data_IF_953554369571
#
_entry.id   IF_953554369571
#
_cell.length_a   1.000
_cell.length_b   1.000
_cell.length_c   1.000
_cell.angle_alpha   90.00
_cell.angle_beta   90.00
_cell.angle_gamma   90.00
#
_symmetry.space_group_name_H-M   'P 1'
#
loop_
_entity.id
_entity.type
_entity.pdbx_description
1 polymer ?
#
# COMPACT_ATOMS: atom_id res chain seq x y z
N UNK A 1 10.63 -26.35 -24.14
CA UNK A 1 9.96 -25.55 -23.61
C UNK A 1 10.45 -25.12 -22.37
N UNK A 2 10.45 -23.77 -22.15
CA UNK A 2 11.54 -22.98 -21.43
C UNK A 2 10.34 -21.54 -21.14
N UNK A 3 9.37 -21.56 -20.54
CA UNK A 3 8.95 -20.14 -20.08
C UNK A 3 9.44 -19.75 -18.96
N UNK A 4 10.87 -19.07 -18.82
CA UNK A 4 10.71 -18.59 -17.41
C UNK A 4 10.18 -17.27 -17.53
N UNK A 5 9.00 -17.50 -16.89
CA UNK A 5 7.96 -16.31 -15.88
C UNK A 5 8.66 -15.95 -15.18
N UNK A 6 9.60 -14.77 -15.46
CA UNK A 6 10.54 -13.78 -14.64
C UNK A 6 8.95 -13.25 -13.77
N UNK A 7 8.76 -13.32 -12.52
CA UNK A 7 7.46 -12.81 -11.20
C UNK A 7 7.75 -11.52 -11.71
N UNK A 8 7.06 -10.79 -12.73
CA UNK A 8 6.75 -9.54 -12.67
C UNK A 8 5.94 -8.90 -11.33
N UNK A 9 7.03 -7.13 -10.53
CA UNK A 9 6.10 -7.33 -9.39
C UNK A 9 5.23 -6.31 -9.89
N UNK A 10 4.23 -6.72 -8.58
CA UNK A 10 2.90 -6.16 -8.70
C UNK A 10 2.36 -5.38 -7.25
N UNK A 11 2.56 -4.02 -7.18
CA UNK A 11 2.24 -3.81 -5.78
C UNK A 11 0.87 -3.16 -6.16
N UNK A 12 0.33 -3.84 -4.44
CA UNK A 12 -0.93 -3.58 -4.63
C UNK A 12 -1.54 -2.64 -3.01
N UNK A 13 -2.03 -1.36 -3.94
CA UNK A 13 -2.71 -0.57 -2.60
C UNK A 13 -3.59 -0.78 -1.99
N UNK A 14 -3.43 -0.96 -0.56
CA UNK A 14 -4.33 -1.23 0.25
C UNK A 14 -5.01 0.73 0.94
N UNK A 15 -6.71 1.29 0.37
CA UNK A 15 -6.67 2.36 0.97
C UNK A 15 -8.01 2.20 1.65
N UNK A 16 -7.96 3.16 2.58
CA UNK A 16 -9.85 2.64 3.68
C UNK A 16 -10.51 4.35 2.76
N UNK A 17 -10.40 5.14 2.00
CA UNK A 17 -11.20 5.97 1.91
C UNK A 17 -11.22 6.07 0.38
N UNK A 18 -12.66 6.28 -0.13
CA UNK A 18 -12.49 6.01 -1.81
C UNK A 18 -11.66 7.27 -2.27
N UNK A 19 -11.64 8.73 -1.69
CA UNK A 19 -10.51 9.75 -2.48
C UNK A 19 -9.33 9.24 -2.72
N UNK A 20 -8.52 8.53 -1.29
CA UNK A 20 -7.02 8.27 -1.23
C UNK A 20 -7.10 7.27 -2.57
N UNK A 21 -7.96 6.30 -2.96
CA UNK A 21 -7.95 5.21 -3.99
C UNK A 21 -8.12 6.25 -5.32
N UNK A 22 -8.77 7.11 -5.19
CA UNK A 22 -8.99 8.26 -6.77
C UNK A 22 -7.41 8.63 -6.81
N UNK A 23 -6.71 9.14 -5.81
CA UNK A 23 -5.38 9.52 -6.17
C UNK A 23 -4.43 8.65 -6.58
N UNK A 24 -4.73 7.25 -6.25
CA UNK A 24 -3.63 6.30 -6.73
C UNK A 24 -4.25 5.91 -8.56
N UNK A 25 -5.43 6.00 -8.30
CA UNK A 25 -5.73 5.29 -9.65
C UNK A 25 -5.35 6.46 -10.90
N UNK A 26 -5.20 8.01 -10.61
CA UNK A 26 -4.94 8.96 -10.96
C UNK A 26 -3.30 8.89 -11.55
N UNK A 27 -2.54 8.19 -10.65
CA UNK A 27 -1.25 8.07 -10.81
C UNK A 27 -0.99 7.00 -11.98
N UNK A 28 -1.96 5.90 -11.73
CA UNK A 28 -1.66 5.08 -13.06
C UNK A 28 -2.16 5.46 -14.19
N UNK A 29 -2.84 6.83 -14.20
CA UNK A 29 -2.98 7.42 -15.65
C UNK A 29 -2.17 7.87 -16.41
N UNK A 30 -1.37 8.71 -15.19
CA UNK A 30 -0.12 9.45 -15.61
C UNK A 30 1.25 9.70 -15.56
N UNK A 31 1.02 7.98 -15.51
CA UNK A 31 2.55 7.29 -15.68
C UNK A 31 2.93 6.46 -17.00
N UNK A 32 1.25 6.65 -17.24
CA UNK A 32 1.83 6.20 -18.60
C UNK A 32 2.27 4.53 -18.72
N UNK A 33 1.45 3.78 -17.23
CA UNK A 33 1.92 2.00 -17.09
C UNK A 33 3.46 1.99 -17.26
N UNK A 34 4.21 3.35 -17.01
CA UNK A 34 5.89 3.02 -16.75
C UNK A 34 6.17 3.41 -14.98
N UNK A 35 5.60 2.37 -14.15
CA UNK A 35 6.26 2.05 -13.16
C UNK A 35 7.68 1.51 -13.43
N UNK A 36 9.33 1.80 -12.70
CA UNK A 36 10.16 0.93 -13.45
C UNK A 36 10.56 -0.46 -13.59
N UNK A 37 10.41 -1.03 -14.51
CA UNK A 37 9.98 -2.61 -14.71
C UNK A 37 8.44 -2.73 -15.47
N UNK A 38 8.64 -4.28 -15.70
CA UNK A 38 7.14 -4.58 -16.35
C UNK A 38 5.98 -4.82 -14.88
N UNK A 39 6.16 -3.23 -14.30
CA UNK A 39 5.51 -3.70 -12.66
C UNK A 39 4.13 -2.81 -13.24
N UNK A 40 3.38 -3.72 -12.10
CA UNK A 40 1.86 -3.34 -12.16
C UNK A 40 1.06 -2.73 -10.70
N UNK A 41 0.85 -1.71 -11.19
CA UNK A 41 0.27 -0.86 -9.72
C UNK A 41 -1.51 -1.32 -9.54
N UNK A 42 -2.16 -2.04 -8.45
CA UNK A 42 -3.74 -2.05 -8.06
C UNK A 42 -3.83 -1.51 -7.10
N UNK A 43 -5.15 -1.02 -6.51
CA UNK A 43 -5.79 -0.84 -5.71
C UNK A 43 -6.72 -1.18 -5.14
N UNK A 44 -7.15 -1.36 -3.78
CA UNK A 44 -8.59 -1.94 -3.50
C UNK A 44 -8.82 -1.01 -2.29
N UNK A 45 -10.05 -0.82 -1.80
CA UNK A 45 -10.75 0.67 -1.29
C UNK A 45 -11.94 -0.34 -0.71
N UNK A 46 -12.13 -0.94 0.71
CA UNK A 46 -13.29 -1.72 1.12
C UNK A 46 -13.51 -1.07 2.24
N UNK A 47 -13.24 0.52 2.79
CA UNK A 47 -13.32 1.23 3.64
C UNK A 47 -12.53 0.91 5.39
N UNK A 48 -12.99 2.19 5.79
CA UNK A 48 -12.25 2.46 7.29
C UNK A 48 -12.32 1.13 8.60
N UNK A 49 -11.71 0.27 7.97
CA UNK A 49 -11.74 -1.08 9.68
C UNK A 49 -10.64 -1.77 9.18
N UNK A 50 -9.74 -2.19 10.33
CA UNK A 50 -8.69 -3.50 10.47
C UNK A 50 -9.08 -4.80 9.60
N UNK A 51 -10.55 -5.02 9.99
CA UNK A 51 -10.86 -6.49 8.80
C UNK A 51 -11.25 -6.36 7.42
N UNK A 52 -11.62 -5.00 7.30
CA UNK A 52 -11.85 -4.67 5.44
C UNK A 52 -10.31 -4.58 5.04
N UNK A 53 -9.51 -3.45 6.16
CA UNK A 53 -8.30 -3.49 5.51
C UNK A 53 -7.48 -4.65 5.19
N UNK A 54 -7.81 -5.53 6.00
CA UNK A 54 -7.24 -7.21 5.51
C UNK A 54 -7.79 -7.81 4.45
N UNK A 55 -9.14 -7.88 4.34
CA UNK A 55 -9.76 -8.30 3.24
C UNK A 55 -9.39 -7.58 2.32
N UNK A 56 -9.20 -5.98 2.03
CA UNK A 56 -8.39 -5.72 0.40
C UNK A 56 -7.34 -6.03 0.08
N UNK A 57 -5.98 -6.44 1.48
CA UNK A 57 -4.96 -6.82 1.76
C UNK A 57 -4.99 -8.18 0.66
N UNK A 58 -5.76 -9.25 0.86
CA UNK A 58 -6.37 -10.66 0.41
C UNK A 58 -6.74 -10.60 -0.99
N UNK A 59 -7.75 -9.87 -0.84
CA UNK A 59 -7.94 -9.25 -2.55
C UNK A 59 -6.68 -9.36 -3.86
N UNK A 60 -5.98 -8.55 -3.12
CA UNK A 60 -4.97 -7.66 -3.74
C UNK A 60 -3.52 -9.16 -4.46
N UNK A 61 -3.55 -9.71 -3.30
CA UNK A 61 -2.81 -10.84 -2.66
C UNK A 61 -3.38 -12.28 -3.82
N UNK A 62 -4.51 -12.55 -3.44
CA UNK A 62 -5.08 -13.22 -4.57
C UNK A 62 -5.01 -12.71 -6.40
N UNK A 63 -5.02 -11.43 -6.63
CA UNK A 63 -5.24 -10.78 -7.65
C UNK A 63 -3.82 -10.97 -8.26
N UNK A 64 -2.97 -11.40 -7.52
CA UNK A 64 -1.55 -11.52 -7.72
C UNK A 64 -0.43 -10.29 -7.31
N UNK A 65 -1.05 -9.47 -6.45
CA UNK A 65 0.50 -8.45 -5.74
C UNK A 65 1.37 -9.44 -5.00
N UNK A 66 2.43 -8.67 -5.01
CA UNK A 66 3.66 -9.35 -4.52
C UNK A 66 4.26 -8.59 -3.83
N UNK A 67 3.75 -7.29 -3.50
CA UNK A 67 4.15 -5.98 -2.22
C UNK A 67 2.68 -5.55 -2.14
N UNK A 68 2.71 -4.89 -0.60
CA UNK A 68 1.13 -4.33 0.11
C UNK A 68 2.01 -3.47 0.07
N UNK A 69 1.23 -1.84 0.02
CA UNK A 69 1.48 -0.53 0.41
C UNK A 69 -0.19 -0.57 0.73
N UNK A 70 0.17 0.34 2.47
CA UNK A 70 -0.85 1.20 3.09
C UNK A 70 -1.38 2.57 2.39
N UNK A 71 -1.52 3.06 1.79
CA UNK A 71 -1.81 4.59 1.64
C UNK A 71 -3.18 5.16 2.05
N UNK A 72 -3.15 6.62 2.95
CA UNK A 72 -4.26 7.07 3.37
C UNK A 72 -3.48 8.41 4.13
N UNK A 73 -4.58 8.78 4.85
CA UNK A 73 -4.48 9.92 5.93
C UNK A 73 -4.68 9.48 7.01
N UNK A 74 -3.79 10.46 7.76
CA UNK A 74 -4.15 10.30 9.42
C UNK A 74 -3.63 11.60 10.12
N UNK A 75 -3.81 11.74 11.19
CA UNK A 75 -3.89 12.63 12.42
C UNK A 75 -2.96 12.42 12.97
N UNK A 76 -1.75 13.40 12.72
CA UNK A 76 -0.47 13.73 13.28
C UNK A 76 -0.11 13.71 14.95
N UNK A 77 0.21 12.28 15.55
CA UNK A 77 0.30 12.69 17.34
C UNK A 77 1.37 13.23 17.98
N UNK A 78 2.44 13.46 17.06
CA UNK A 78 3.16 14.37 17.47
C UNK A 78 3.09 15.88 16.68
N UNK A 79 2.82 16.62 17.80
CA UNK A 79 2.95 18.14 17.59
C UNK A 79 3.70 19.17 16.58
N UNK A 80 5.44 18.57 16.93
CA UNK A 80 6.30 18.58 15.66
C UNK A 80 5.88 18.83 13.99
N UNK A 81 4.80 17.60 13.95
CA UNK A 81 4.59 17.03 12.02
C UNK A 81 3.52 18.36 11.77
N UNK A 82 3.58 19.25 11.02
CA UNK A 82 2.81 20.43 10.46
C UNK A 82 1.42 19.47 9.44
N UNK A 83 0.22 19.79 9.21
CA UNK A 83 -0.83 19.51 8.28
C UNK A 83 -0.09 19.46 6.97
N UNK A 84 0.15 17.79 5.90
CA UNK A 84 0.33 17.96 4.64
C UNK A 84 2.13 17.10 4.81
N UNK A 85 2.57 16.93 5.97
CA UNK A 85 3.49 16.02 6.36
C UNK A 85 2.99 14.62 5.62
N UNK A 86 3.72 14.28 4.59
CA UNK A 86 3.73 13.14 3.84
C UNK A 86 4.94 12.13 4.81
N UNK A 87 5.04 10.83 5.56
CA UNK A 87 5.14 9.80 6.72
C UNK A 87 5.42 8.58 5.77
N UNK A 88 6.73 8.33 5.68
CA UNK A 88 6.88 6.87 4.65
C UNK A 88 7.21 5.61 6.41
N UNK A 89 6.16 5.09 6.66
CA UNK A 89 6.02 4.26 8.01
C UNK A 89 7.04 3.05 8.02
N UNK A 90 7.77 3.16 8.58
CA UNK A 90 8.97 1.85 8.96
C UNK A 90 8.24 0.82 9.71
N UNK A 91 7.38 0.98 10.80
CA UNK A 91 6.54 0.22 11.52
C UNK A 91 5.51 0.94 12.31
N UNK A 92 4.49 -0.04 12.53
CA UNK A 92 3.09 0.24 13.09
C UNK A 92 3.12 -0.03 14.41
N UNK A 93 2.35 0.52 15.34
CA UNK A 93 1.90 0.04 16.80
C UNK A 93 0.99 -0.02 16.76
N UNK A 94 0.14 -1.35 17.04
CA UNK A 94 -1.34 -1.79 17.65
C UNK A 94 -1.69 -0.86 18.96
N UNK A 95 -2.18 -0.20 19.62
CA UNK A 95 -2.25 0.09 20.80
C UNK A 95 -3.40 -0.27 21.72
N UNK A 96 -4.41 -1.45 21.40
CA UNK A 96 -5.08 -2.41 21.56
C UNK A 96 -4.37 -3.36 21.37
N UNK A 97 -3.74 -4.22 20.76
CA UNK A 97 -3.34 -5.65 20.78
C UNK A 97 -1.93 -5.85 21.37
N UNK A 98 -0.77 -5.03 21.38
CA UNK A 98 0.03 -5.28 22.16
C UNK A 98 1.32 -3.95 22.24
N UNK A 99 2.09 -3.71 22.48
CA UNK A 99 2.84 -2.58 22.82
C UNK A 99 4.50 -2.69 21.54
N UNK A 100 4.43 -3.77 20.90
CA UNK A 100 5.44 -4.22 19.90
C UNK A 100 5.30 -3.84 18.77
N UNK A 101 6.35 -3.22 17.79
CA UNK A 101 6.49 -2.46 16.63
C UNK A 101 6.34 -3.66 15.72
N UNK A 102 5.20 -3.73 14.99
CA UNK A 102 4.98 -4.47 13.51
C UNK A 102 6.26 -3.87 12.30
N UNK A 103 7.38 -3.96 12.11
CA UNK A 103 8.09 -3.37 10.88
C UNK A 103 7.86 -3.80 9.52
N UNK A 104 7.48 -2.42 8.71
CA UNK A 104 7.79 -2.73 7.21
C UNK A 104 8.47 -2.97 6.57
N UNK A 105 8.04 -3.90 5.75
CA UNK A 105 9.75 -4.79 4.98
C UNK A 105 10.13 -3.80 4.08
N UNK A 106 11.51 -3.78 3.47
CA UNK A 106 12.04 -3.01 2.73
C UNK A 106 12.39 -3.64 1.39
N UNK A 107 12.32 -5.39 1.14
CA UNK A 107 12.96 -5.92 0.07
C UNK A 107 12.74 -5.45 -1.13
N UNK A 108 11.50 -4.76 -1.22
CA UNK A 108 10.60 -4.27 -2.36
C UNK A 108 10.69 -3.06 -3.02
N UNK A 109 11.44 -1.90 -2.39
CA UNK A 109 11.66 -0.75 -2.61
C UNK A 109 13.24 -0.60 -3.12
N UNK A 110 12.52 -0.80 -4.39
CA UNK A 110 13.94 -0.65 -5.27
C UNK A 110 14.71 0.71 -5.68
#
# INVERSE_FOLDING_TARGET
>A
MNVSSETKFRLGIVTGLQFEADIVRRLRGQTGGRIPGDDSLAVCCLGPRPARAGDAARSLIEDGATALLSFGVAGGCDPALPPGTAIVATGIRDLGAGSEILYTNRDWQR
#
